data_IF_366746766288
#
_entry.id   IF_366746766288
#
_cell.length_a   1.000
_cell.length_b   1.000
_cell.length_c   1.000
_cell.angle_alpha   90.00
_cell.angle_beta   90.00
_cell.angle_gamma   90.00
#
_symmetry.space_group_name_H-M   'P 1'
#
loop_
_entity.id
_entity.type
_entity.pdbx_description
1 polymer ?
#
# COMPACT_ATOMS: atom_id res chain seq x y z
N UNK A 1 26.08 -16.42 24.21
CA UNK A 1 25.14 -17.51 23.83
C UNK A 1 23.87 -17.43 22.97
N UNK A 2 23.09 -18.35 22.55
CA UNK A 2 22.47 -18.55 21.57
C UNK A 2 21.52 -19.33 22.17
N UNK A 3 19.71 -19.16 22.11
CA UNK A 3 18.74 -19.63 22.83
C UNK A 3 18.26 -20.29 21.45
N UNK A 4 17.57 -21.22 21.32
CA UNK A 4 16.70 -22.21 20.10
C UNK A 4 15.52 -22.25 20.78
N UNK A 5 14.33 -22.09 20.35
CA UNK A 5 12.77 -22.39 20.36
C UNK A 5 12.58 -23.23 18.93
N UNK A 6 11.44 -23.92 19.40
CA UNK A 6 10.86 -24.71 18.31
C UNK A 6 9.85 -23.85 17.54
N UNK A 7 9.33 -23.26 18.29
CA UNK A 7 7.50 -22.36 18.13
C UNK A 7 8.07 -20.79 18.92
N UNK A 8 7.36 -19.86 17.97
CA UNK A 8 7.92 -18.12 18.65
C UNK A 8 6.52 -18.06 18.95
N UNK A 9 5.34 -18.88 18.51
CA UNK A 9 4.03 -18.66 19.55
C UNK A 9 4.00 -18.83 20.07
N UNK A 10 4.74 -19.76 20.97
CA UNK A 10 4.15 -20.48 22.65
C UNK A 10 4.23 -19.56 23.49
N UNK A 11 4.40 -19.49 24.49
CA UNK A 11 4.42 -18.56 25.57
C UNK A 11 5.21 -18.81 26.66
N UNK A 12 6.07 -19.99 26.07
CA UNK A 12 7.43 -20.13 26.43
C UNK A 12 8.48 -19.31 26.17
N UNK A 13 8.34 -18.81 24.78
CA UNK A 13 9.07 -18.14 24.09
C UNK A 13 8.96 -16.53 24.30
N UNK A 14 7.30 -16.49 24.49
CA UNK A 14 6.92 -14.90 24.71
C UNK A 14 7.33 -14.15 25.55
N UNK A 15 7.68 -14.93 27.14
CA UNK A 15 7.77 -14.83 28.23
C UNK A 15 9.70 -14.99 28.07
N UNK A 16 9.58 -16.06 27.59
CA UNK A 16 11.66 -15.79 27.44
C UNK A 16 12.37 -14.67 27.01
N UNK A 17 11.98 -13.84 26.08
CA UNK A 17 11.89 -12.84 24.89
C UNK A 17 11.62 -11.33 26.15
N UNK A 18 10.31 -12.18 26.84
CA UNK A 18 10.29 -10.27 27.84
C UNK A 18 11.08 -9.98 28.64
N UNK A 19 11.66 -11.46 29.27
CA UNK A 19 11.89 -11.16 30.57
C UNK A 19 13.73 -11.07 30.35
N UNK A 20 14.26 -11.41 28.76
CA UNK A 20 16.02 -11.51 28.50
C UNK A 20 15.56 -10.86 27.16
N UNK A 21 15.39 -9.73 26.74
CA UNK A 21 15.21 -9.07 25.34
C UNK A 21 16.96 -9.29 24.64
N UNK A 22 17.87 -9.11 25.21
CA UNK A 22 18.63 -9.59 24.73
C UNK A 22 19.59 -10.22 24.54
N UNK A 23 18.51 -11.63 24.66
CA UNK A 23 19.26 -13.10 24.35
C UNK A 23 19.30 -12.96 22.41
N UNK A 24 19.97 -13.39 21.81
CA UNK A 24 19.94 -14.17 20.65
C UNK A 24 19.38 -15.31 20.64
N UNK A 25 18.41 -15.26 19.87
CA UNK A 25 17.02 -16.31 19.86
C UNK A 25 16.91 -16.59 18.27
N UNK A 26 16.88 -17.90 18.05
CA UNK A 26 16.89 -18.76 16.85
C UNK A 26 15.34 -19.80 16.76
N UNK A 27 14.86 -19.93 15.51
CA UNK A 27 14.07 -20.81 15.48
C UNK A 27 15.01 -22.14 15.12
N UNK A 28 13.82 -23.32 14.85
CA UNK A 28 14.72 -24.60 14.41
C UNK A 28 14.30 -24.68 12.95
N UNK A 29 13.63 -24.14 12.37
CA UNK A 29 13.58 -24.24 10.76
C UNK A 29 14.77 -23.36 10.32
N UNK A 30 15.37 -22.12 11.02
CA UNK A 30 16.75 -21.87 10.46
C UNK A 30 17.65 -22.57 9.98
N UNK A 31 17.80 -23.27 11.61
CA UNK A 31 19.03 -24.14 11.62
C UNK A 31 19.11 -25.04 10.50
N UNK A 32 17.58 -25.92 9.79
CA UNK A 32 17.36 -26.74 9.51
C UNK A 32 17.98 -26.17 7.68
N UNK A 33 17.25 -25.02 7.75
CA UNK A 33 17.58 -24.11 6.29
C UNK A 33 19.19 -24.60 6.13
N UNK A 34 19.62 -24.14 7.40
CA UNK A 34 21.18 -23.92 6.99
C UNK A 34 22.14 -25.17 7.37
N UNK A 35 21.64 -26.44 7.76
CA UNK A 35 22.17 -27.27 7.86
C UNK A 35 21.90 -28.13 5.88
N UNK A 36 20.97 -28.01 5.16
CA UNK A 36 20.56 -28.16 4.34
C UNK A 36 21.33 -27.26 2.96
N UNK A 37 21.58 -26.51 3.06
CA UNK A 37 22.46 -25.58 1.99
C UNK A 37 23.42 -25.57 2.52
N UNK A 38 24.51 -26.31 3.25
CA UNK A 38 25.46 -25.99 4.09
C UNK A 38 26.07 -24.83 4.30
N UNK A 39 24.87 -23.73 5.30
CA UNK A 39 25.42 -22.20 5.24
C UNK A 39 25.67 -22.14 6.64
N UNK A 40 26.40 -21.24 7.37
CA UNK A 40 26.74 -21.04 8.98
C UNK A 40 25.66 -20.60 9.49
N UNK A 41 25.21 -20.50 10.32
CA UNK A 41 24.48 -19.99 11.27
C UNK A 41 24.64 -18.16 11.25
N UNK A 42 23.55 -17.49 11.06
CA UNK A 42 23.76 -15.80 10.80
C UNK A 42 24.16 -15.50 12.19
N UNK A 43 24.76 -14.22 12.24
CA UNK A 43 25.02 -13.74 13.39
C UNK A 43 23.71 -13.37 13.77
N UNK A 44 22.52 -13.57 14.68
CA UNK A 44 21.65 -12.93 15.21
C UNK A 44 21.78 -11.60 16.25
N UNK A 45 21.15 -10.58 16.10
CA UNK A 45 21.07 -9.61 16.92
C UNK A 45 20.62 -9.29 18.06
N UNK A 46 20.89 -8.78 19.14
CA UNK A 46 19.99 -8.48 20.53
C UNK A 46 18.66 -7.99 20.15
N UNK A 47 17.63 -8.67 20.29
CA UNK A 47 15.87 -8.04 20.10
C UNK A 47 16.02 -8.29 18.92
N UNK A 48 16.27 -8.81 17.93
CA UNK A 48 15.90 -9.82 16.35
C UNK A 48 16.18 -11.65 16.68
N UNK A 49 15.20 -12.05 17.57
CA UNK A 49 15.02 -13.35 17.18
C UNK A 49 14.72 -13.42 15.45
N UNK A 50 15.43 -14.93 15.18
CA UNK A 50 14.85 -15.32 13.63
C UNK A 50 14.24 -16.62 13.63
N UNK A 51 13.60 -16.95 13.72
CA UNK A 51 12.67 -18.67 13.55
C UNK A 51 13.17 -19.11 12.11
N UNK A 52 12.93 -18.32 11.11
CA UNK A 52 13.40 -18.60 9.61
C UNK A 52 14.14 -17.84 8.69
N UNK A 53 14.70 -17.55 7.65
CA UNK A 53 15.34 -17.33 6.46
C UNK A 53 14.36 -16.34 5.25
N UNK A 54 12.88 -17.61 4.94
CA UNK A 54 12.13 -17.31 4.53
C UNK A 54 12.04 -15.59 3.36
N UNK A 55 12.37 -14.63 4.34
CA UNK A 55 11.94 -13.08 3.65
C UNK A 55 13.26 -12.72 3.36
N UNK A 56 14.19 -13.53 3.50
CA UNK A 56 15.63 -13.08 3.61
C UNK A 56 16.25 -12.18 2.32
N UNK A 57 16.49 -11.21 2.47
CA UNK A 57 16.67 -9.75 1.66
C UNK A 57 15.91 -9.35 0.92
N UNK A 58 14.71 -9.46 1.92
CA UNK A 58 13.08 -8.30 1.19
C UNK A 58 13.04 -7.88 2.41
N UNK A 59 12.70 -6.32 1.71
CA UNK A 59 12.60 -5.12 2.21
C UNK A 59 10.96 -4.64 2.14
N UNK A 60 9.97 -4.58 3.38
CA UNK A 60 8.95 -5.01 3.13
C UNK A 60 8.57 -3.34 4.00
N UNK A 61 7.90 -2.55 3.55
CA UNK A 61 7.04 -1.82 3.58
C UNK A 61 5.60 -1.96 4.81
N UNK A 62 5.56 -1.28 5.74
CA UNK A 62 4.38 -1.92 6.58
C UNK A 62 3.27 -0.43 6.10
N UNK A 63 2.09 -0.50 5.69
CA UNK A 63 0.95 0.43 5.32
C UNK A 63 0.84 0.59 6.97
N UNK A 64 -0.07 1.93 6.47
CA UNK A 64 -0.90 2.67 7.80
C UNK A 64 -2.06 1.96 8.26
N UNK A 65 -2.35 1.57 9.88
CA UNK A 65 -3.20 1.12 10.30
C UNK A 65 -3.39 0.91 11.71
N UNK A 66 -4.30 -0.35 12.37
CA UNK A 66 -3.77 -0.71 13.88
C UNK A 66 -2.62 -0.64 14.02
N UNK A 67 -2.11 -0.15 15.44
CA UNK A 67 -0.95 -0.28 15.75
C UNK A 67 -0.33 -1.64 16.29
N UNK A 68 -1.17 -2.02 17.03
CA UNK A 68 -1.12 -3.72 17.66
C UNK A 68 -0.84 -4.56 16.39
N UNK A 69 -1.67 -4.30 14.95
CA UNK A 69 -1.57 -4.99 13.45
C UNK A 69 -0.02 -4.80 13.14
N UNK A 70 0.14 -3.30 13.01
CA UNK A 70 1.74 -2.90 12.53
C UNK A 70 2.63 -3.69 13.36
N UNK A 71 2.57 -3.88 14.42
CA UNK A 71 3.54 -4.12 15.84
C UNK A 71 3.69 -5.74 15.16
N UNK A 72 2.45 -6.61 15.43
CA UNK A 72 2.26 -7.79 15.07
C UNK A 72 3.00 -8.22 13.55
N UNK A 73 2.72 -7.54 12.92
CA UNK A 73 3.08 -7.70 10.80
C UNK A 73 4.68 -7.84 11.17
N UNK A 74 4.91 -6.66 11.65
CA UNK A 74 6.54 -6.08 11.63
C UNK A 74 7.58 -7.40 12.68
N UNK A 75 6.99 -7.50 13.84
CA UNK A 75 7.49 -8.90 14.34
C UNK A 75 7.36 -10.13 12.86
N UNK A 76 6.72 -10.48 12.57
CA UNK A 76 6.39 -11.47 11.68
C UNK A 76 7.46 -11.71 10.50
N UNK A 77 7.85 -10.56 9.82
CA UNK A 77 8.95 -9.86 8.77
C UNK A 77 9.92 -10.38 9.18
N UNK A 78 10.35 -10.08 10.74
CA UNK A 78 11.55 -10.02 11.08
C UNK A 78 12.24 -11.58 11.75
N UNK A 79 11.22 -12.22 12.13
CA UNK A 79 11.39 -13.51 12.48
C UNK A 79 11.44 -14.70 11.44
N UNK A 80 11.07 -14.01 10.23
CA UNK A 80 11.25 -14.64 8.53
C UNK A 80 12.37 -14.31 7.97
N UNK A 81 13.55 -13.32 8.34
CA UNK A 81 14.36 -12.71 7.89
C UNK A 81 14.42 -11.83 7.53
N UNK A 82 13.21 -11.12 7.27
CA UNK A 82 12.72 -9.78 5.94
C UNK A 82 13.23 -8.63 6.99
N UNK A 83 13.30 -7.29 6.28
CA UNK A 83 13.45 -5.96 6.70
C UNK A 83 12.76 -5.19 6.73
N UNK A 84 12.04 -4.32 8.15
CA UNK A 84 10.69 -3.89 8.84
C UNK A 84 11.69 -2.35 7.53
N UNK A 85 10.94 -1.90 6.66
CA UNK A 85 11.14 0.19 6.48
C UNK A 85 10.03 0.67 6.83
N UNK A 86 10.65 1.82 7.47
CA UNK A 86 9.94 3.25 8.05
C UNK A 86 9.31 3.58 6.73
N UNK A 87 10.14 4.09 6.02
CA UNK A 87 9.29 4.87 4.92
C UNK A 87 9.68 4.08 3.48
N UNK A 88 8.97 3.96 2.54
CA UNK A 88 9.11 3.42 1.39
C UNK A 88 10.24 4.31 0.80
N UNK A 89 10.91 3.51 -0.37
CA UNK A 89 12.08 3.92 -1.31
C UNK A 89 12.55 2.90 -2.25
N UNK A 90 13.33 3.59 -3.45
CA UNK A 90 13.65 2.11 -4.30
C UNK A 90 13.99 0.88 -4.14
N UNK A 91 14.68 0.64 -3.04
CA UNK A 91 14.57 -0.74 -2.72
C UNK A 91 13.87 -1.18 -1.71
N UNK A 92 12.28 -0.71 -1.52
CA UNK A 92 11.24 -1.61 -1.27
C UNK A 92 10.79 -2.49 -1.77
N UNK A 93 10.75 -3.72 -1.73
CA UNK A 93 10.47 -4.89 -2.44
C UNK A 93 8.84 -4.93 -2.44
N UNK A 94 7.92 -4.74 -1.14
CA UNK A 94 7.19 -5.36 -0.99
C UNK A 94 6.14 -4.12 0.01
N UNK A 95 4.95 -4.08 0.10
CA UNK A 95 3.85 -3.23 0.77
C UNK A 95 3.02 -3.98 1.17
N UNK A 96 2.60 -4.22 2.74
CA UNK A 96 1.82 -4.92 2.78
C UNK A 96 0.99 -3.94 3.76
N UNK A 97 -0.64 -3.94 3.40
CA UNK A 97 -1.61 -2.99 3.70
C UNK A 97 -2.90 -3.51 3.13
N UNK A 98 -4.05 -2.84 4.43
CA UNK A 98 -5.14 -3.26 3.99
C UNK A 98 -5.62 -2.12 2.90
N UNK A 99 -5.48 -1.02 2.70
CA UNK A 99 -5.76 0.29 2.12
C UNK A 99 -5.42 0.48 0.98
N UNK A 100 -6.32 0.24 -0.16
CA UNK A 100 -5.58 0.79 -1.48
C UNK A 100 -5.97 2.19 -1.90
N UNK A 101 -4.98 3.20 -0.93
CA UNK A 101 -4.62 4.42 -0.94
C UNK A 101 -3.45 4.65 0.52
N UNK A 102 -2.80 5.88 0.27
CA UNK A 102 -1.97 6.81 1.14
C UNK A 102 -0.56 6.55 0.06
N UNK A 103 0.42 7.54 0.66
CA UNK A 103 1.87 7.93 -0.16
C UNK A 103 2.44 6.43 -0.51
N UNK A 104 2.94 5.59 0.62
CA UNK A 104 3.61 4.28 0.53
C UNK A 104 2.77 3.55 -0.58
N UNK A 105 1.64 4.01 -0.70
CA UNK A 105 1.09 2.78 -1.72
C UNK A 105 1.13 3.23 -3.03
N UNK A 106 0.69 4.62 -3.45
CA UNK A 106 1.23 5.14 -4.68
C UNK A 106 2.75 5.34 -4.95
N UNK A 107 3.66 5.35 -4.22
CA UNK A 107 4.98 5.27 -4.67
C UNK A 107 5.07 3.93 -4.86
N UNK A 108 4.87 2.61 -4.36
CA UNK A 108 5.08 1.62 -4.43
C UNK A 108 4.59 0.75 -5.90
N UNK A 109 3.36 1.57 -6.19
CA UNK A 109 2.65 0.89 -7.31
C UNK A 109 3.43 1.93 -8.73
N UNK A 110 3.60 2.75 -8.18
CA UNK A 110 4.34 3.97 -9.61
C UNK A 110 6.60 3.50 -9.48
N UNK A 111 7.07 2.38 -8.63
CA UNK A 111 7.53 1.77 -8.83
C UNK A 111 7.57 0.27 -9.15
N UNK A 112 6.36 0.05 -9.67
CA UNK A 112 5.84 -1.43 -10.11
C UNK A 112 6.10 -2.30 -9.03
N UNK A 113 6.37 -1.63 -7.89
CA UNK A 113 6.39 -3.11 -6.67
C UNK A 113 4.84 -3.67 -6.53
N UNK A 114 4.71 -4.94 -5.66
CA UNK A 114 4.30 -5.59 -5.51
C UNK A 114 3.28 -5.00 -4.30
N UNK A 115 2.29 -4.73 -4.16
CA UNK A 115 1.29 -4.91 -2.87
C UNK A 115 0.56 -5.51 -2.76
N UNK A 116 0.66 -6.02 -1.21
CA UNK A 116 -0.05 -7.48 -0.71
C UNK A 116 -0.91 -7.29 0.68
N UNK A 117 -2.03 -8.14 0.93
CA UNK A 117 -2.65 -8.10 2.00
C UNK A 117 -2.05 -8.53 2.95
N UNK A 118 -2.21 -8.18 3.89
CA UNK A 118 -1.73 -8.84 5.54
C UNK A 118 -1.88 -10.07 5.41
N UNK A 119 -2.61 -11.23 4.79
CA UNK A 119 -2.92 -12.51 4.67
C UNK A 119 -1.85 -12.99 3.97
N UNK A 120 -1.19 -12.09 3.12
CA UNK A 120 0.68 -12.48 2.18
C UNK A 120 1.35 -13.18 3.96
N UNK A 121 1.57 -12.31 4.54
CA UNK A 121 2.53 -12.60 5.88
C UNK A 121 1.91 -13.63 6.70
N UNK A 122 0.46 -13.64 6.97
CA UNK A 122 -0.03 -14.96 7.74
C UNK A 122 0.39 -16.17 7.33
N UNK A 123 0.77 -15.92 5.51
CA UNK A 123 0.57 -17.48 5.19
C UNK A 123 1.94 -18.06 4.88
N UNK A 124 3.05 -17.02 4.91
CA UNK A 124 4.07 -17.39 4.86
C UNK A 124 4.66 -17.68 6.37
N UNK A 125 3.73 -17.19 7.49
CA UNK A 125 4.43 -17.42 8.57
C UNK A 125 3.40 -18.83 8.83
N UNK A 126 2.23 -19.40 8.55
CA UNK A 126 1.86 -20.55 8.50
C UNK A 126 2.81 -21.84 7.62
N UNK A 127 3.21 -21.37 6.74
CA UNK A 127 4.54 -21.97 6.04
C UNK A 127 5.73 -22.12 6.67
N UNK A 128 6.29 -21.74 7.90
CA UNK A 128 7.59 -21.10 8.25
C UNK A 128 8.30 -22.26 8.68
N UNK A 129 7.87 -23.43 8.99
CA UNK A 129 8.92 -24.82 8.57
C UNK A 129 9.08 -25.04 7.42
N UNK A 130 8.42 -24.85 6.08
CA UNK A 130 8.44 -25.40 4.88
C UNK A 130 9.70 -24.50 4.41
N UNK A 131 10.83 -25.55 4.09
CA UNK A 131 11.89 -25.10 3.33
C UNK A 131 12.12 -25.00 2.24
N UNK A 132 11.04 -25.35 1.44
CA UNK A 132 10.47 -25.43 -0.05
C UNK A 132 9.62 -24.21 -0.52
N UNK A 133 8.86 -23.55 0.58
CA UNK A 133 8.08 -22.39 0.33
C UNK A 133 9.03 -21.35 -0.33
N UNK A 134 7.92 -20.54 -1.52
CA UNK A 134 9.15 -19.84 -1.96
C UNK A 134 7.56 -18.75 -1.52
N UNK A 135 7.96 -17.53 -1.04
CA UNK A 135 7.60 -16.38 -0.58
C UNK A 135 7.12 -15.28 -1.81
N UNK A 136 7.98 -15.03 -2.86
CA UNK A 136 7.84 -14.49 -3.86
C UNK A 136 7.36 -15.09 -5.20
N UNK A 137 6.51 -16.58 -4.94
CA UNK A 137 6.01 -17.40 -6.17
C UNK A 137 5.05 -16.33 -6.84
N UNK A 138 4.88 -16.03 -8.18
CA UNK A 138 3.70 -15.48 -8.62
C UNK A 138 2.20 -15.89 -8.20
N UNK A 139 1.58 -17.05 -8.11
CA UNK A 139 0.36 -17.65 -7.24
C UNK A 139 0.20 -17.43 -6.50
N UNK A 140 0.84 -17.45 -5.13
CA UNK A 140 0.97 -16.66 -3.56
C UNK A 140 1.29 -15.69 -3.84
N UNK A 141 1.79 -14.32 -4.77
CA UNK A 141 1.53 -12.87 -4.44
C UNK A 141 0.33 -12.19 -5.01
N UNK A 142 -0.14 -13.22 -6.57
CA UNK A 142 -1.45 -12.60 -6.93
C UNK A 142 -2.99 -12.96 -6.30
N UNK A 143 -2.59 -14.28 -5.10
CA UNK A 143 -3.55 -14.65 -4.41
C UNK A 143 -3.52 -13.54 -3.30
N UNK A 144 -2.74 -13.06 -2.93
CA UNK A 144 -2.95 -12.19 -1.67
C UNK A 144 -3.03 -10.34 -2.29
N UNK A 145 -2.91 -10.57 -3.36
CA UNK A 145 -2.60 -8.92 -3.88
C UNK A 145 -3.77 -7.94 -3.55
N UNK A 146 -3.47 -6.84 -3.32
CA UNK A 146 -4.34 -5.82 -3.12
C UNK A 146 -5.80 -5.69 -3.96
N UNK A 147 -7.15 -6.07 -3.69
CA UNK A 147 -8.22 -5.20 -5.11
C UNK A 147 -7.80 -3.48 -4.84
N UNK A 148 -8.70 -3.46 -6.38
CA UNK A 148 -8.11 -1.93 -6.76
C UNK A 148 -8.97 -1.17 -5.79
N UNK A 149 -10.06 -1.53 -5.28
CA UNK A 149 -11.00 -0.58 -4.69
C UNK A 149 -10.61 -1.31 -2.61
N UNK A 150 -9.42 -2.14 -2.19
CA UNK A 150 -9.67 -2.89 -1.05
C UNK A 150 -10.31 -1.68 0.01
N UNK A 151 -11.23 -2.23 0.59
CA UNK A 151 -11.18 -1.57 1.92
C UNK A 151 -12.00 -0.13 1.66
N UNK A 152 -12.49 0.73 0.82
CA UNK A 152 -13.16 1.91 0.02
C UNK A 152 -14.80 1.68 0.14
N UNK A 153 -15.20 2.31 0.11
CA UNK A 153 -16.62 2.62 0.58
C UNK A 153 -16.99 3.45 -0.42
N UNK A 154 -17.70 3.05 -1.11
CA UNK A 154 -18.22 4.07 -3.10
C UNK A 154 -19.82 3.72 -2.94
N UNK A 155 -20.14 5.86 -2.72
CA UNK A 155 -21.10 5.68 -3.20
C UNK A 155 -21.49 6.42 -4.61
N UNK A 156 -22.23 6.20 -5.18
CA UNK A 156 -22.58 6.33 -6.67
C UNK A 156 -23.60 7.50 -7.07
N UNK A 157 -23.36 8.72 -7.31
CA UNK A 157 -24.42 9.61 -7.52
C UNK A 157 -24.16 10.20 -8.76
N UNK A 158 -25.79 10.70 -9.16
CA UNK A 158 -26.08 11.54 -10.46
C UNK A 158 -25.80 10.82 -11.58
N UNK A 159 -25.99 9.33 -11.79
CA UNK A 159 -25.96 8.67 -13.32
C UNK A 159 -27.71 7.85 -13.24
N UNK A 160 -27.62 7.60 -14.82
CA UNK A 160 -28.94 7.06 -14.88
C UNK A 160 -28.74 5.08 -14.39
N UNK A 161 -29.47 4.49 -14.26
CA UNK A 161 -29.80 3.44 -13.05
C UNK A 161 -28.71 2.50 -14.01
N UNK A 162 -29.28 1.72 -15.24
CA UNK A 162 -28.20 1.11 -16.13
C UNK A 162 -26.30 1.18 -15.96
N UNK A 163 -26.61 2.87 -16.15
CA UNK A 163 -24.64 2.54 -16.18
C UNK A 163 -24.65 2.67 -15.01
N UNK A 164 -25.27 3.63 -13.83
CA UNK A 164 -24.83 3.13 -11.88
C UNK A 164 -24.90 2.01 -12.33
N UNK A 165 -25.38 0.84 -12.21
CA UNK A 165 -25.54 -0.63 -11.88
C UNK A 165 -23.92 -1.38 -12.59
N UNK A 166 -23.65 -0.77 -13.80
CA UNK A 166 -22.75 -1.46 -14.05
C UNK A 166 -21.15 -1.08 -13.41
N UNK A 167 -21.23 0.63 -12.88
CA UNK A 167 -20.20 1.00 -12.13
C UNK A 167 -20.42 0.17 -10.85
N UNK A 168 -21.32 0.13 -10.17
CA UNK A 168 -21.76 -0.49 -8.98
C UNK A 168 -21.07 -2.06 -9.01
N UNK A 169 -21.44 -3.14 -10.21
CA UNK A 169 -21.05 -4.34 -10.22
C UNK A 169 -19.59 -4.38 -10.49
N UNK A 170 -18.63 -3.19 -11.41
CA UNK A 170 -17.43 -3.03 -11.33
C UNK A 170 -16.22 -3.00 -10.19
N UNK A 171 -16.90 -2.04 -9.13
CA UNK A 171 -16.39 -1.97 -7.87
C UNK A 171 -16.51 -3.35 -7.30
N UNK A 172 -17.88 -3.95 -7.02
CA UNK A 172 -17.82 -4.95 -6.35
C UNK A 172 -17.04 -6.28 -6.91
N UNK A 173 -16.64 -6.56 -7.69
CA UNK A 173 -15.73 -6.86 -8.64
C UNK A 173 -14.22 -6.79 -8.37
N UNK A 174 -14.03 -5.52 -8.27
CA UNK A 174 -12.83 -5.41 -7.62
C UNK A 174 -12.60 -4.79 -6.44
N UNK A 175 -13.18 -5.19 -5.36
CA UNK A 175 -13.41 -5.77 -4.31
C UNK A 175 -13.59 -4.42 -3.17
N UNK A 176 -14.47 -3.72 -4.15
CA UNK A 176 -14.86 -2.51 -3.29
C UNK A 176 -15.94 -2.16 -2.82
N UNK A 177 -16.41 -2.01 -1.94
CA UNK A 177 -17.98 -2.12 -1.01
C UNK A 177 -18.82 -1.03 -1.38
N UNK A 178 -20.49 -1.07 -2.00
CA UNK A 178 -20.86 -0.37 -2.78
C UNK A 178 -21.86 0.24 -1.22
N UNK A 179 -21.88 1.75 -0.95
CA UNK A 179 -22.76 1.98 0.08
C UNK A 179 -23.51 3.43 -0.43
N UNK A 180 -25.06 2.84 0.07
CA UNK A 180 -26.03 4.10 -0.42
C UNK A 180 -25.76 5.46 0.46
N UNK A 181 -25.54 5.52 1.60
CA UNK A 181 -25.25 6.66 1.84
C UNK A 181 -23.92 7.61 1.92
N UNK A 182 -24.08 8.23 1.43
CA UNK A 182 -22.90 9.47 1.14
C UNK A 182 -22.01 9.45 2.66
N UNK A 183 -22.75 9.68 3.33
CA UNK A 183 -21.80 9.74 4.79
C UNK A 183 -21.01 8.72 5.43
N UNK A 184 -21.32 7.55 4.79
CA UNK A 184 -20.84 6.35 5.23
C UNK A 184 -19.42 5.93 4.04
N UNK A 185 -19.65 7.20 3.02
CA UNK A 185 -18.72 6.46 1.83
C UNK A 185 -17.12 7.36 2.14
N UNK A 186 -16.00 6.31 1.81
CA UNK A 186 -14.83 7.02 1.21
C UNK A 186 -14.62 8.11 0.36
N UNK A 187 -15.41 7.34 -0.86
CA UNK A 187 -15.51 7.74 -1.79
C UNK A 187 -16.92 8.47 -2.54
N UNK A 188 -16.80 9.39 -3.48
CA UNK A 188 -18.37 9.72 -3.70
C UNK A 188 -17.84 9.83 -5.11
N UNK A 189 -18.30 8.75 -6.41
CA UNK A 189 -18.44 8.84 -7.31
C UNK A 189 -19.52 9.86 -8.33
N UNK A 190 -18.80 10.67 -8.80
CA UNK A 190 -20.46 11.72 -8.76
C UNK A 190 -19.87 11.91 -10.92
N UNK A 191 -21.02 11.94 -11.29
CA UNK A 191 -21.46 12.29 -12.91
C UNK A 191 -20.93 13.89 -12.65
N UNK A 192 -20.25 14.54 -13.82
CA UNK A 192 -19.63 15.54 -14.00
C UNK A 192 -20.53 16.66 -14.29
N UNK A 193 -21.91 16.58 -14.43
CA UNK A 193 -23.30 17.01 -13.86
C UNK A 193 -24.06 17.63 -13.02
N UNK A 194 -23.58 16.80 -12.07
CA UNK A 194 -24.46 16.36 -10.47
C UNK A 194 -23.88 17.61 -9.86
N UNK A 195 -24.53 18.51 -8.87
CA UNK A 195 -24.17 19.13 -8.05
C UNK A 195 -24.14 18.52 -6.82
N UNK A 196 -23.08 18.97 -6.21
CA UNK A 196 -22.34 18.21 -5.33
C UNK A 196 -22.38 18.34 -3.78
N UNK A 197 -22.82 20.43 -3.95
CA UNK A 197 -23.25 21.24 -2.84
C UNK A 197 -24.00 20.64 -2.04
N UNK A 198 -24.95 19.84 -2.28
CA UNK A 198 -26.17 19.26 -1.71
C UNK A 198 -26.23 17.87 -1.43
N UNK A 199 -24.90 17.36 -0.59
CA UNK A 199 -24.03 16.40 -0.38
C UNK A 199 -23.18 16.43 1.23
N UNK A 200 -24.27 15.80 2.30
CA UNK A 200 -23.59 16.37 3.42
C UNK A 200 -22.10 15.35 3.39
N UNK A 201 -20.81 16.15 3.03
CA UNK A 201 -19.31 15.44 2.71
C UNK A 201 -18.72 15.91 4.42
N UNK A 202 -17.92 14.64 4.76
CA UNK A 202 -16.76 14.88 5.65
C UNK A 202 -15.55 15.44 4.62
N UNK A 203 -15.16 16.50 5.04
CA UNK A 203 -14.08 16.85 4.50
C UNK A 203 -12.62 15.52 4.31
N UNK A 204 -12.50 14.64 5.09
CA UNK A 204 -11.84 13.10 4.79
C UNK A 204 -11.90 12.68 3.47
N UNK A 205 -13.83 13.05 3.08
CA UNK A 205 -14.16 11.72 1.48
C UNK A 205 -13.25 12.53 0.55
N UNK A 206 -13.40 11.99 -0.50
CA UNK A 206 -12.85 12.00 -1.93
C UNK A 206 -13.67 12.31 -2.80
N UNK A 207 -14.09 13.34 -3.61
CA UNK A 207 -15.32 13.16 -4.55
C UNK A 207 -14.27 12.94 -6.22
N UNK A 208 -15.23 12.09 -6.67
CA UNK A 208 -14.18 11.70 -8.25
C UNK A 208 -15.05 11.02 -9.23
N UNK A 209 -14.90 11.68 -10.16
CA UNK A 209 -15.39 11.10 -11.79
C UNK A 209 -15.86 9.08 -12.01
N UNK A 210 -16.41 8.96 -12.62
CA UNK A 210 -16.30 7.63 -13.03
C UNK A 210 -15.27 7.42 -13.47
N UNK A 211 -14.64 8.20 -14.59
CA UNK A 211 -13.19 8.11 -15.32
C UNK A 211 -12.20 7.10 -13.93
N UNK A 212 -12.34 7.75 -12.78
CA UNK A 212 -11.21 7.42 -11.72
C UNK A 212 -11.55 5.84 -11.53
N UNK A 213 -13.15 5.45 -11.68
CA UNK A 213 -13.36 3.83 -11.35
C UNK A 213 -12.56 3.13 -12.62
N UNK A 214 -13.01 3.68 -14.14
CA UNK A 214 -12.55 2.86 -15.21
C UNK A 214 -10.95 3.12 -14.94
N UNK A 215 -10.32 3.79 -14.85
CA UNK A 215 -8.60 4.40 -14.71
C UNK A 215 -8.14 3.01 -14.08
N UNK A 216 -9.03 3.25 -12.47
CA UNK A 216 -8.42 2.34 -11.46
C UNK A 216 -8.68 0.67 -12.19
N UNK A 217 -9.80 0.43 -12.73
CA UNK A 217 -9.46 -0.87 -13.15
C UNK A 217 -9.02 -1.56 -14.05
N UNK A 218 -8.69 -0.41 -15.34
CA UNK A 218 -7.59 -0.36 -16.22
C UNK A 218 -6.09 -0.62 -16.45
N UNK A 219 -5.74 0.10 -14.76
CA UNK A 219 -3.96 -0.12 -13.97
C UNK A 219 -3.90 -1.11 -13.16
N UNK A 220 -5.31 -1.85 -13.13
CA UNK A 220 -5.45 -2.81 -11.96
C UNK A 220 -5.15 -2.92 -10.58
N UNK A 221 -5.19 -0.93 -10.03
CA UNK A 221 -4.90 -0.33 -8.93
C UNK A 221 -5.58 0.71 -9.07
N UNK A 222 -6.30 0.95 -7.42
CA UNK A 222 -6.42 2.32 -6.85
C UNK A 222 -6.29 3.74 -7.89
N UNK A 223 -6.40 4.59 -8.57
CA UNK A 223 -5.90 5.51 -9.16
C UNK A 223 -5.85 6.47 -8.08
N UNK A 224 -4.95 7.70 -8.41
CA UNK A 224 -4.66 8.74 -7.37
C UNK A 224 -6.17 9.65 -7.73
N UNK A 225 -6.57 9.91 -6.90
CA UNK A 225 -7.91 10.51 -6.85
C UNK A 225 -7.59 11.94 -7.28
N UNK A 226 -6.55 12.68 -6.78
CA UNK A 226 -6.64 14.11 -7.07
C UNK A 226 -6.56 14.46 -8.38
N UNK A 227 -6.52 13.22 -9.49
CA UNK A 227 -6.25 14.10 -10.83
C UNK A 227 -7.80 13.31 -11.78
N UNK A 228 -9.30 13.14 -10.63
CA UNK A 228 -10.27 12.85 -11.41
C UNK A 228 -11.02 13.37 -10.12
N UNK A 229 -11.16 14.66 -9.94
CA UNK A 229 -11.95 15.49 -9.10
C UNK A 229 -12.51 16.42 -9.93
N UNK A 230 -14.18 16.38 -10.04
CA UNK A 230 -14.64 16.71 -10.40
C UNK A 230 -14.39 18.23 -10.91
N UNK A 231 -14.90 19.03 -12.10
CA UNK A 231 -14.86 20.51 -12.31
C UNK A 231 -15.39 21.24 -11.45
N UNK A 232 -15.33 21.53 -10.30
CA UNK A 232 -16.49 22.35 -9.97
C UNK A 232 -17.09 23.48 -10.66
N UNK A 233 -18.18 23.89 -11.27
CA UNK A 233 -18.17 25.81 -11.23
C UNK A 233 -18.33 26.38 -10.19
N UNK A 234 -17.37 27.48 -10.38
CA UNK A 234 -17.19 28.32 -9.50
C UNK A 234 -18.58 28.77 -8.34
N UNK A 235 -18.81 28.19 -7.56
CA UNK A 235 -19.06 28.71 -6.76
C UNK A 235 -18.44 30.08 -6.14
N UNK A 236 -18.75 31.14 -6.67
CA UNK A 236 -18.36 31.75 -5.55
C UNK A 236 -18.29 32.29 -4.31
N UNK A 237 -17.46 31.94 -3.44
CA UNK A 237 -16.96 31.60 -2.05
C UNK A 237 -17.42 33.59 -1.53
N UNK A 238 -18.59 34.03 -1.73
CA UNK A 238 -19.24 35.19 -1.08
C UNK A 238 -18.28 35.45 0.05
N UNK A 239 -17.33 36.21 0.37
CA UNK A 239 -16.61 36.45 1.02
C UNK A 239 -17.20 38.01 1.02
N UNK A 240 -18.13 38.30 2.44
CA UNK A 240 -18.38 39.72 2.36
C UNK A 240 -17.17 40.31 3.35
N UNK A 241 -16.10 40.88 2.14
CA UNK A 241 -14.83 42.25 2.91
C UNK A 241 -13.82 41.73 3.64
N UNK A 242 -13.10 42.21 2.32
CA UNK A 242 -11.50 42.71 2.28
C UNK A 242 -11.41 43.29 1.29
N UNK A 243 -11.11 45.08 1.10
CA UNK A 243 -10.53 45.65 -0.04
C UNK A 243 -8.98 45.20 -0.13
N UNK A 244 -8.97 45.00 -1.89
CA UNK A 244 -7.92 45.78 -2.52
C UNK A 244 -6.78 45.38 -1.84
N UNK A 245 -5.87 44.87 -2.64
CA UNK A 245 -4.58 45.54 -3.65
C UNK A 245 -4.30 44.51 -4.84
N UNK A 246 -3.61 45.83 -5.78
CA UNK A 246 -3.13 45.05 -7.19
C UNK A 246 -2.03 45.17 -7.11
N UNK A 247 -1.59 44.04 -7.04
CA UNK A 247 -0.89 43.62 -9.65
C UNK A 247 -0.63 42.60 -9.83
N UNK A 248 -0.93 42.78 -11.35
CA UNK A 248 -0.47 42.25 -12.79
C UNK A 248 0.73 42.02 -12.63
N UNK A 249 0.72 40.50 -13.46
CA UNK A 249 2.05 41.01 -15.08
C UNK A 249 3.18 40.28 -14.68
N UNK A 250 3.15 39.33 -15.95
CA UNK A 250 4.27 38.65 -16.72
C UNK A 250 4.97 37.11 -16.22
N UNK A 251 5.11 36.29 -17.59
CA UNK A 251 6.03 35.60 -18.18
C UNK A 251 7.00 36.10 -18.11
N UNK A 252 7.88 35.69 -17.64
CA UNK A 252 9.69 35.15 -18.52
C UNK A 252 9.83 34.51 -17.91
N UNK A 253 10.76 33.35 -19.07
CA UNK A 253 11.70 32.51 -18.91
C UNK A 253 12.80 32.84 -18.07
N UNK A 254 13.81 31.91 -17.81
CA UNK A 254 15.28 31.65 -18.38
C UNK A 254 15.57 32.09 -16.44
N UNK A 255 16.54 30.83 -16.86
CA UNK A 255 17.79 30.56 -15.93
C UNK A 255 17.88 30.91 -14.25
N UNK A 256 18.26 28.77 -14.22
CA UNK A 256 19.18 28.76 -13.32
C UNK A 256 19.67 27.28 -13.66
N UNK A 257 20.41 26.83 -14.86
CA UNK A 257 21.66 25.78 -14.85
C UNK A 257 22.54 25.89 -14.60
N UNK A 258 23.15 25.13 -13.40
CA UNK A 258 24.56 24.60 -13.78
C UNK A 258 24.49 24.32 -11.89
N UNK A 259 24.92 23.18 -11.86
CA UNK A 259 26.05 22.17 -12.37
C UNK A 259 25.60 20.55 -11.99
N UNK A 260 25.03 19.61 -12.73
CA UNK A 260 25.48 17.72 -12.47
C UNK A 260 25.22 17.20 -13.70
N UNK A 261 26.36 17.11 -14.42
CA UNK A 261 26.66 16.28 -15.62
C UNK A 261 27.06 14.66 -15.38
N UNK A 262 25.72 13.88 -15.32
CA UNK A 262 26.65 12.57 -15.85
C UNK A 262 25.26 11.38 -15.33
N UNK A 263 24.70 10.42 -16.24
CA UNK A 263 24.96 9.51 -16.89
C UNK A 263 23.18 9.32 -17.16
N UNK A 264 22.50 9.47 -18.23
CA UNK A 264 21.71 8.76 -18.96
C UNK A 264 20.80 7.92 -18.65
N UNK A 265 19.43 7.95 -19.70
CA UNK A 265 18.68 7.20 -19.56
C UNK A 265 17.52 6.60 -18.06
N UNK A 266 16.57 7.47 -18.66
CA UNK A 266 15.12 6.97 -18.11
C UNK A 266 13.79 8.08 -18.95
N UNK A 267 14.12 7.84 -20.46
CA UNK A 267 13.22 8.60 -21.16
C UNK A 267 12.51 8.04 -22.14
N UNK A 268 12.09 7.31 -22.15
CA UNK A 268 11.21 6.48 -23.30
C UNK A 268 10.32 5.39 -22.61
N UNK A 269 9.72 5.11 -22.13
CA UNK A 269 7.97 3.83 -22.55
C UNK A 269 7.03 4.91 -22.68
N UNK A 270 6.67 5.48 -23.48
CA UNK A 270 5.64 5.95 -24.67
C UNK A 270 4.21 4.61 -24.41
N UNK A 271 2.94 4.79 -24.81
CA UNK A 271 1.92 4.52 -25.71
C UNK A 271 2.91 3.76 -26.57
N UNK A 272 1.44 2.28 -26.20
CA UNK A 272 1.36 1.08 -26.98
C UNK A 272 0.45 0.39 -26.87
N UNK A 273 -1.23 1.42 -26.27
CA UNK A 273 -2.33 0.70 -27.44
C UNK A 273 -3.04 1.77 -28.34
N UNK A 274 -2.85 1.12 -29.19
CA UNK A 274 -4.03 1.26 -30.37
C UNK A 274 -3.52 0.91 -31.48
N UNK A 275 -3.76 -0.88 -31.67
CA UNK A 275 -4.46 -1.47 -32.98
C UNK A 275 -4.86 -2.95 -31.99
#
# INVERSE_FOLDING_TARGET
MIFVFADFDSDVFRNFVDIRPEASVIGTALIRSRIQRNLYLPRVKPKRALYCDMLRNINVVIGYGEEDERILWGKLVRYMGGHVKKEPDGDSTFLVTKHARGRAFRMLVSLGQKVLLPSWLMDCWSNRDNLTFNPTENTLLLKHRIGVFESLKICIVGFEDDYADDIRSNISNFRGTIVEDPALATHVVVNGAYDVSELSLAHSQRIVTAEWVWTSISIQYCANEDAYTPAMKNFHLFTPGAAASRCCVLSTATNRLCKLKGTLKLFLVLLLVTF
#
